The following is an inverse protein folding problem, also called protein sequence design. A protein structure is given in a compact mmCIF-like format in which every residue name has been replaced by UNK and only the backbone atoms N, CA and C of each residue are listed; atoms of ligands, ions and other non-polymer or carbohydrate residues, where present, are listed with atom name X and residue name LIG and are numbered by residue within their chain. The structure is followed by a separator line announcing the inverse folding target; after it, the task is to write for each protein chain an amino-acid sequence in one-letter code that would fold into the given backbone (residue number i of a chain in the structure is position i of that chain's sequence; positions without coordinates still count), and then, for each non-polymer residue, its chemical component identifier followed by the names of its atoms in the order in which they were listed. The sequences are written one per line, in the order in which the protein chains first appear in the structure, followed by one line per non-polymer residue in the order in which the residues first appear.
data_IF_366001046429
#
_entry.id   IF_366001046429
#
_cell.length_a   1.000
_cell.length_b   1.000
_cell.length_c   1.000
_cell.angle_alpha   90.00
_cell.angle_beta   90.00
_cell.angle_gamma   90.00
#
_symmetry.space_group_name_H-M   'P 1'
#
loop_
_entity.id
_entity.type
_entity.pdbx_description
1 polymer ?
#
# COMPACT_ATOMS: atom_id res chain seq x y z
N UNK A 1 67.00 32.29 42.85
CA UNK A 1 66.72 30.40 43.93
C UNK A 1 65.36 30.31 43.68
N UNK A 2 64.40 31.11 44.57
CA UNK A 2 62.79 30.64 44.74
C UNK A 2 61.70 30.91 42.68
N UNK A 3 62.80 31.82 42.17
CA UNK A 3 61.85 31.90 40.62
C UNK A 3 61.97 30.47 39.44
N UNK A 4 63.50 30.11 39.64
CA UNK A 4 63.69 28.78 39.06
C UNK A 4 62.85 27.50 39.77
N UNK A 5 62.51 27.37 41.27
CA UNK A 5 61.67 26.29 41.62
C UNK A 5 60.46 26.65 41.16
N UNK A 6 59.94 27.73 40.68
CA UNK A 6 58.33 27.90 40.88
C UNK A 6 58.47 27.88 39.51
N UNK A 7 59.15 27.84 38.19
CA UNK A 7 59.14 27.47 36.92
C UNK A 7 59.47 26.01 36.82
N UNK A 8 59.72 25.40 37.89
CA UNK A 8 60.47 23.85 37.84
C UNK A 8 58.70 23.16 38.09
N UNK A 9 58.56 23.72 39.55
CA UNK A 9 57.11 23.14 39.98
C UNK A 9 55.57 23.21 39.12
N UNK A 10 55.55 24.40 37.90
CA UNK A 10 55.02 24.61 37.05
C UNK A 10 54.94 23.79 36.31
N UNK A 11 56.27 23.47 35.61
CA UNK A 11 56.49 22.72 34.80
C UNK A 11 56.04 21.19 34.91
N UNK A 12 55.91 20.72 36.00
CA UNK A 12 56.07 19.69 36.83
C UNK A 12 54.41 18.91 37.01
N UNK A 13 53.58 20.15 37.24
CA UNK A 13 52.24 19.94 37.28
C UNK A 13 51.52 19.79 35.57
N UNK A 14 52.32 21.04 34.88
CA UNK A 14 51.80 20.39 33.76
C UNK A 14 51.79 19.16 33.01
N UNK A 15 53.09 18.93 33.04
CA UNK A 15 53.50 17.49 32.84
C UNK A 15 52.49 16.29 33.72
N UNK A 16 52.31 16.60 34.51
CA UNK A 16 51.03 15.67 35.68
C UNK A 16 49.79 15.64 34.87
N UNK A 17 49.40 16.57 34.65
CA UNK A 17 47.79 16.96 34.05
C UNK A 17 47.73 16.53 32.56
N UNK A 18 49.29 16.74 31.43
CA UNK A 18 49.09 16.00 30.68
C UNK A 18 48.86 14.23 31.23
N UNK A 19 49.62 14.19 31.37
CA UNK A 19 49.86 12.60 31.83
C UNK A 19 48.17 12.10 32.27
N UNK A 20 47.51 12.77 33.06
CA UNK A 20 46.38 12.47 33.34
C UNK A 20 45.60 12.40 32.50
N UNK A 21 45.51 13.40 31.55
CA UNK A 21 44.78 13.25 30.71
C UNK A 21 44.81 12.37 29.36
N UNK A 22 45.89 12.06 29.37
CA UNK A 22 46.72 10.94 28.29
C UNK A 22 46.32 9.41 29.05
N UNK A 23 45.90 9.46 30.22
CA UNK A 23 45.91 8.17 31.28
C UNK A 23 44.07 8.23 30.83
N UNK A 24 43.22 8.74 30.97
CA UNK A 24 41.94 9.28 31.20
C UNK A 24 41.54 9.11 29.70
N UNK A 25 42.25 9.38 28.78
CA UNK A 25 41.71 8.85 26.95
C UNK A 25 42.24 7.72 27.11
N UNK A 26 43.21 7.30 27.40
CA UNK A 26 43.40 5.64 27.35
C UNK A 26 42.55 4.56 28.16
N UNK A 27 41.66 5.45 29.45
CA UNK A 27 41.02 4.60 29.71
C UNK A 27 39.20 4.70 29.07
N UNK A 28 39.31 6.26 28.52
CA UNK A 28 37.62 5.89 27.80
C UNK A 28 38.11 5.30 26.07
N UNK A 29 39.62 5.21 25.29
CA UNK A 29 39.67 4.44 23.99
C UNK A 29 39.21 2.93 24.44
N UNK A 30 39.45 2.69 25.66
CA UNK A 30 39.65 1.15 26.39
C UNK A 30 38.55 0.68 26.86
N UNK A 31 37.39 1.17 26.65
CA UNK A 31 35.78 0.88 26.48
C UNK A 31 35.61 -0.36 25.61
N UNK A 32 35.56 -1.88 25.69
CA UNK A 32 35.49 -2.15 24.81
C UNK A 32 34.54 -2.25 23.81
N UNK A 33 34.54 -2.63 22.77
CA UNK A 33 33.17 -2.24 21.56
C UNK A 33 32.51 -3.57 22.12
N UNK A 34 31.38 -3.66 22.33
CA UNK A 34 30.41 -5.11 22.11
C UNK A 34 30.54 -5.51 21.20
N UNK A 35 31.37 -6.71 21.10
CA UNK A 35 31.43 -7.56 20.33
C UNK A 35 30.27 -7.94 20.84
N UNK A 36 28.67 -8.34 20.04
CA UNK A 36 27.98 -8.68 19.52
C UNK A 36 28.65 -10.06 19.37
N UNK A 37 28.99 -10.74 20.26
CA UNK A 37 28.71 -12.61 19.53
C UNK A 37 27.31 -12.90 19.28
N UNK A 38 27.91 -13.43 18.42
CA UNK A 38 26.59 -14.08 17.67
C UNK A 38 26.64 -15.36 18.91
N UNK A 39 25.12 -15.69 19.63
CA UNK A 39 24.64 -16.61 20.58
C UNK A 39 25.38 -17.90 19.95
N UNK A 40 25.98 -18.19 20.59
CA UNK A 40 26.29 -19.79 20.02
C UNK A 40 25.57 -20.70 20.10
N UNK A 41 25.16 -21.75 18.81
CA UNK A 41 23.97 -21.88 18.62
C UNK A 41 23.64 -22.84 20.01
N UNK A 42 22.59 -22.29 20.70
CA UNK A 42 21.94 -23.14 21.89
C UNK A 42 20.39 -23.25 21.36
N UNK A 43 20.52 -25.06 21.20
CA UNK A 43 19.62 -25.90 20.81
C UNK A 43 18.34 -25.60 20.45
N UNK A 44 17.97 -25.40 19.11
CA UNK A 44 16.91 -24.90 18.12
C UNK A 44 15.90 -26.17 18.18
N UNK A 45 15.19 -26.11 19.80
CA UNK A 45 13.90 -26.73 19.83
C UNK A 45 12.95 -26.40 19.09
N UNK A 46 13.43 -27.34 17.77
CA UNK A 46 11.58 -27.50 16.91
C UNK A 46 10.56 -27.41 17.20
N UNK A 47 10.61 -25.74 16.89
CA UNK A 47 9.72 -25.46 16.11
C UNK A 47 8.98 -26.62 15.47
N UNK A 48 7.63 -27.31 15.12
CA UNK A 48 7.44 -27.95 14.45
C UNK A 48 7.52 -27.22 12.87
N UNK A 49 8.06 -27.76 12.02
CA UNK A 49 8.12 -27.03 10.52
C UNK A 49 6.69 -27.54 9.87
N UNK A 50 5.76 -26.52 9.54
CA UNK A 50 4.90 -26.65 8.92
C UNK A 50 5.02 -26.79 7.77
N UNK A 51 4.42 -28.08 7.29
CA UNK A 51 4.41 -29.02 6.46
C UNK A 51 4.27 -28.25 5.30
N UNK A 52 5.31 -28.10 4.34
CA UNK A 52 4.87 -26.73 3.49
C UNK A 52 5.32 -27.91 2.23
N UNK A 53 3.47 -28.28 1.60
CA UNK A 53 3.25 -29.06 0.82
C UNK A 53 3.61 -28.46 -0.16
N UNK A 54 4.75 -28.92 -0.93
CA UNK A 54 5.82 -28.54 -2.00
C UNK A 54 4.62 -29.10 -3.26
N UNK A 55 3.70 -28.13 -3.80
CA UNK A 55 3.34 -28.71 -4.45
C UNK A 55 2.79 -27.85 -5.92
N UNK A 56 2.58 -28.01 -7.12
CA UNK A 56 3.15 -26.87 -8.18
C UNK A 56 2.34 -25.65 -8.11
N UNK A 57 2.43 -23.68 -8.44
CA UNK A 57 1.77 -23.43 -9.04
C UNK A 57 0.11 -24.18 -9.40
N UNK A 58 -0.79 -23.39 -9.75
CA UNK A 58 -1.64 -23.74 -10.28
C UNK A 58 -1.03 -22.88 -11.85
N UNK A 59 -0.60 -24.14 -12.70
CA UNK A 59 -0.52 -23.70 -13.90
C UNK A 59 -2.20 -22.72 -14.21
N UNK A 60 -2.34 -21.84 -14.35
CA UNK A 60 -3.00 -21.09 -14.38
C UNK A 60 -3.46 -20.90 -16.24
N UNK A 61 -3.94 -22.11 -16.92
CA UNK A 61 -4.46 -22.37 -18.01
C UNK A 61 -4.27 -21.13 -18.42
N UNK A 62 -4.37 -20.07 -19.28
CA UNK A 62 -5.08 -18.60 -19.70
C UNK A 62 -6.39 -18.55 -20.40
N UNK A 63 -7.78 -18.25 -19.76
CA UNK A 63 -8.83 -18.49 -20.35
C UNK A 63 -8.20 -17.93 -22.06
N UNK A 64 -8.88 -18.80 -22.68
CA UNK A 64 -8.64 -18.48 -24.21
C UNK A 64 -9.11 -17.48 -24.73
N UNK A 65 -8.61 -16.49 -25.15
CA UNK A 65 -9.45 -14.76 -25.54
C UNK A 65 -9.08 -13.77 -24.89
N UNK A 66 -8.17 -13.72 -24.04
CA UNK A 66 -7.84 -12.37 -23.16
C UNK A 66 -7.45 -11.61 -24.11
N UNK A 67 -8.24 -9.86 -23.58
CA UNK A 67 -7.72 -8.88 -24.07
C UNK A 67 -6.63 -8.05 -22.99
N UNK A 68 -5.72 -7.67 -23.23
CA UNK A 68 -4.64 -6.96 -22.29
C UNK A 68 -5.08 -5.41 -22.92
N UNK A 69 -4.66 -4.44 -21.91
CA UNK A 69 -5.49 -3.11 -22.24
C UNK A 69 -3.92 -2.34 -21.20
N UNK A 70 -3.63 -1.24 -21.88
CA UNK A 70 -2.77 -0.29 -21.58
C UNK A 70 -2.98 0.90 -21.80
N UNK A 71 -2.89 2.11 -21.14
CA UNK A 71 -2.65 3.76 -21.64
C UNK A 71 -1.16 4.00 -21.75
N UNK A 72 -0.85 4.60 -22.73
CA UNK A 72 0.33 5.02 -23.27
C UNK A 72 0.72 6.33 -22.43
N UNK A 73 1.83 6.35 -21.51
CA UNK A 73 1.86 7.39 -20.35
C UNK A 73 2.14 8.69 -21.27
N UNK A 74 2.93 9.17 -22.52
CA UNK A 74 3.08 10.00 -22.83
C UNK A 74 2.15 10.63 -23.98
N UNK A 75 1.14 10.47 -24.30
CA UNK A 75 -0.01 10.81 -25.18
C UNK A 75 -1.53 10.19 -24.78
N UNK A 76 -1.66 8.88 -23.62
CA UNK A 76 -2.56 8.87 -23.22
C UNK A 76 -3.71 8.14 -23.92
N UNK A 77 -2.93 7.84 -24.84
CA UNK A 77 -3.57 6.98 -26.01
C UNK A 77 -3.99 5.57 -25.46
N UNK A 78 -5.20 4.98 -26.07
CA UNK A 78 -5.90 3.57 -25.14
C UNK A 78 -5.21 2.61 -26.10
N UNK A 79 -4.32 1.24 -25.75
CA UNK A 79 -3.40 0.65 -25.97
C UNK A 79 -4.12 -0.93 -25.66
N UNK A 80 -4.39 -2.03 -26.99
CA UNK A 80 -5.27 -3.29 -26.17
C UNK A 80 -4.78 -4.43 -27.13
N UNK A 81 -4.09 -5.28 -26.47
CA UNK A 81 -3.72 -6.66 -27.35
C UNK A 81 -4.70 -7.73 -26.95
N UNK A 82 -4.90 -8.53 -27.97
CA UNK A 82 -5.20 -10.14 -27.83
C UNK A 82 -4.40 -11.02 -28.15
N UNK A 83 -4.84 -11.50 -27.60
CA UNK A 83 -3.43 -12.81 -27.11
C UNK A 83 -3.29 -13.82 -28.20
N UNK A 84 -4.14 -13.41 -29.46
CA UNK A 84 -3.79 -14.15 -30.51
C UNK A 84 -3.67 -12.79 -31.84
N UNK A 85 -3.09 -11.50 -31.13
CA UNK A 85 -2.13 -10.65 -32.17
C UNK A 85 -0.97 -10.45 -31.21
N UNK A 86 0.05 -9.73 -31.81
CA UNK A 86 1.50 -10.07 -31.81
C UNK A 86 1.84 -8.58 -31.32
N UNK A 87 1.01 -8.10 -31.05
CA UNK A 87 1.39 -6.29 -31.00
C UNK A 87 0.25 -5.64 -30.48
N UNK A 88 0.39 -4.70 -29.71
CA UNK A 88 -0.48 -3.09 -29.28
C UNK A 88 -1.17 -2.77 -30.79
N UNK A 89 -2.06 -2.73 -29.93
CA UNK A 89 -3.37 -2.09 -30.92
C UNK A 89 -4.01 -0.62 -30.56
N UNK A 90 -4.26 0.18 -31.63
CA UNK A 90 -4.81 1.91 -31.57
C UNK A 90 -5.94 1.32 -31.15
N UNK A 91 -6.91 1.69 -29.68
CA UNK A 91 -8.30 1.61 -30.10
C UNK A 91 -9.20 2.74 -30.86
N UNK A 92 -10.14 2.38 -32.07
CA UNK A 92 -10.89 3.32 -32.19
C UNK A 92 -12.06 3.71 -31.46
N UNK A 93 -12.38 5.17 -31.84
CA UNK A 93 -13.72 5.68 -31.05
C UNK A 93 -15.24 5.32 -31.18
N UNK A 94 -14.98 4.40 -33.09
CA UNK A 94 -16.47 4.07 -33.33
C UNK A 94 -17.02 3.39 -32.41
N UNK A 95 -18.32 3.50 -32.04
CA UNK A 95 -18.75 2.61 -30.85
C UNK A 95 -18.66 2.75 -29.44
N UNK A 96 -17.55 3.21 -29.43
CA UNK A 96 -16.68 3.57 -27.77
C UNK A 96 -18.00 4.20 -27.08
N UNK A 97 -17.94 3.41 -26.06
CA UNK A 97 -18.90 4.37 -24.88
C UNK A 97 -17.95 4.58 -23.71
N UNK A 98 -18.72 5.84 -22.83
CA UNK A 98 -18.01 6.05 -21.85
C UNK A 98 -17.83 5.45 -20.75
N UNK A 99 -18.83 4.72 -20.49
CA UNK A 99 -19.06 3.87 -19.56
C UNK A 99 -17.70 2.78 -19.81
N UNK A 100 -17.41 2.26 -20.67
CA UNK A 100 -16.30 1.67 -21.13
C UNK A 100 -14.88 2.18 -20.69
N UNK A 101 -14.44 3.26 -20.80
CA UNK A 101 -13.32 4.05 -20.20
C UNK A 101 -13.44 4.01 -18.68
N UNK A 102 -14.38 3.98 -18.29
CA UNK A 102 -14.71 3.81 -16.86
C UNK A 102 -14.12 2.62 -16.01
N UNK A 103 -14.85 1.29 -17.24
CA UNK A 103 -14.57 0.12 -16.29
C UNK A 103 -13.09 -0.46 -16.90
N UNK A 104 -12.52 0.23 -18.15
CA UNK A 104 -11.01 -0.13 -17.93
C UNK A 104 -10.12 0.82 -17.05
N UNK A 105 -9.98 1.89 -16.97
CA UNK A 105 -9.64 2.48 -15.07
C UNK A 105 -10.00 1.42 -14.23
N UNK A 106 -11.01 1.06 -14.40
CA UNK A 106 -11.07 -0.35 -12.74
C UNK A 106 -10.40 -1.02 -13.17
N UNK A 107 -10.34 -1.20 -14.28
CA UNK A 107 -9.68 -3.12 -14.58
C UNK A 107 -8.20 -2.71 -14.03
N UNK A 108 -7.71 -1.40 -14.96
CA UNK A 108 -6.36 -1.39 -14.77
C UNK A 108 -6.14 -1.13 -13.23
N UNK A 109 -7.03 -0.74 -11.82
CA UNK A 109 -6.23 -0.32 -11.02
C UNK A 109 -6.23 0.70 -10.27
N UNK A 110 -7.36 1.77 -11.24
CA UNK A 110 -7.65 3.17 -11.08
C UNK A 110 -8.72 3.47 -10.71
N UNK A 111 -9.10 4.40 -9.54
CA UNK A 111 -10.18 4.48 -8.98
C UNK A 111 -11.52 4.69 -9.93
N UNK A 112 -11.15 5.91 -10.92
CA UNK A 112 -11.80 6.06 -11.97
C UNK A 112 -11.47 6.81 -13.30
N UNK A 113 -12.21 7.55 -14.23
CA UNK A 113 -11.87 8.00 -15.34
C UNK A 113 -12.20 9.19 -14.95
N UNK A 114 -11.06 10.08 -15.23
CA UNK A 114 -11.14 11.43 -15.12
C UNK A 114 -11.64 12.36 -16.58
N UNK A 115 -10.60 11.99 -17.44
CA UNK A 115 -10.89 12.16 -18.96
C UNK A 115 -10.94 11.32 -20.11
N UNK A 116 -12.36 11.71 -20.80
CA UNK A 116 -11.65 11.00 -22.05
C UNK A 116 -11.69 11.45 -23.64
N UNK A 117 -11.19 11.89 -24.97
CA UNK A 117 -11.29 12.14 -25.85
C UNK A 117 -10.93 11.51 -27.12
N UNK A 118 -11.83 11.79 -28.38
CA UNK A 118 -11.37 10.97 -29.14
C UNK A 118 -10.01 12.00 -30.12
N UNK A 119 -9.47 11.42 -30.46
CA UNK A 119 -8.08 11.97 -31.03
C UNK A 119 -7.75 11.72 -32.51
N UNK A 120 -7.94 12.65 -33.77
CA UNK A 120 -7.81 12.30 -35.11
C UNK A 120 -6.76 11.57 -35.09
N UNK A 121 -6.98 10.50 -36.11
CA UNK A 121 -5.74 9.33 -36.44
C UNK A 121 -4.50 10.06 -37.55
N UNK A 122 -4.87 11.27 -38.17
CA UNK A 122 -3.53 12.09 -38.83
C UNK A 122 -3.09 13.12 -37.76
N UNK A 123 -3.07 13.21 -36.43
CA UNK A 123 -2.73 13.64 -35.59
C UNK A 123 -1.89 12.79 -34.82
N UNK A 124 -1.51 11.78 -34.76
CA UNK A 124 -0.51 10.83 -34.03
C UNK A 124 -0.02 9.87 -35.52
N UNK A 125 1.36 9.81 -35.35
CA UNK A 125 2.02 9.06 -35.76
C UNK A 125 2.32 7.86 -36.12
N UNK A 126 1.61 7.14 -37.39
CA UNK A 126 1.02 5.56 -37.45
C UNK A 126 1.72 4.94 -38.37
N UNK A 127 2.52 3.88 -38.20
CA UNK A 127 3.19 3.12 -39.19
C UNK A 127 2.09 2.60 -40.22
N UNK A 128 3.08 2.21 -41.60
CA UNK A 128 2.01 2.00 -43.18
C UNK A 128 1.64 0.76 -42.14
N UNK A 129 0.11 0.04 -42.53
CA UNK A 129 0.24 -1.04 -42.37
C UNK A 129 -0.97 -1.03 -40.93
N UNK A 130 -0.89 -0.08 -40.22
CA UNK A 130 -1.11 -0.20 -38.34
C UNK A 130 -2.54 -0.67 -38.58
N UNK A 131 -3.06 -2.07 -37.79
CA UNK A 131 -4.27 -2.16 -37.65
C UNK A 131 -4.88 -1.56 -36.52
N UNK A 132 -5.94 -2.00 -35.99
CA UNK A 132 -6.96 -0.93 -35.41
C UNK A 132 -7.78 -1.83 -34.61
N UNK A 133 -7.96 -1.65 -33.15
CA UNK A 133 -9.13 -2.96 -32.60
C UNK A 133 -10.89 -1.73 -32.32
N UNK A 134 -11.92 -2.32 -32.28
CA UNK A 134 -13.03 -1.32 -32.71
C UNK A 134 -13.80 -2.35 -31.75
N UNK A 135 -14.29 -1.70 -30.76
CA UNK A 135 -15.89 -2.45 -30.41
C UNK A 135 -17.16 -2.46 -31.18
N UNK A 136 -17.27 -4.05 -31.07
CA UNK A 136 -18.55 -4.17 -31.95
C UNK A 136 -19.94 -3.78 -31.63
N UNK A 137 -20.55 -3.78 -32.72
CA UNK A 137 -21.75 -3.21 -31.98
C UNK A 137 -23.09 -3.83 -31.80
N UNK A 138 -23.25 -5.08 -32.21
CA UNK A 138 -24.09 -5.85 -30.74
C UNK A 138 -23.19 -6.18 -29.60
N UNK A 139 -24.60 -5.44 -28.54
CA UNK A 139 -23.39 -5.38 -27.31
C UNK A 139 -24.01 -7.09 -26.57
N UNK A 140 -23.36 -8.18 -26.11
CA UNK A 140 -23.82 -9.17 -25.67
C UNK A 140 -22.30 -10.22 -25.67
N UNK A 141 -21.97 -10.48 -24.04
CA UNK A 141 -20.71 -11.02 -23.76
C UNK A 141 -19.73 -10.40 -22.81
N UNK A 142 -18.75 -11.08 -22.75
CA UNK A 142 -17.95 -10.17 -21.63
C UNK A 142 -16.80 -9.38 -22.23
N UNK A 143 -16.33 -8.46 -21.76
CA UNK A 143 -15.17 -7.36 -22.32
C UNK A 143 -14.58 -7.78 -23.34
N UNK A 144 -14.00 -9.39 -23.34
CA UNK A 144 -13.18 -10.27 -24.46
C UNK A 144 -14.30 -10.39 -25.80
N UNK A 145 -15.40 -10.39 -26.18
CA UNK A 145 -16.45 -10.93 -27.03
C UNK A 145 -16.47 -9.52 -27.81
N UNK A 146 -16.16 -8.08 -27.40
CA UNK A 146 -16.06 -7.04 -27.65
C UNK A 146 -15.38 -6.31 -29.07
N UNK A 147 -14.33 -7.21 -28.70
CA UNK A 147 -13.61 -6.43 -29.61
C UNK A 147 -13.27 -6.73 -31.10
N UNK A 148 -13.02 -6.37 -32.15
CA UNK A 148 -12.86 -6.58 -33.32
C UNK A 148 -11.61 -6.05 -33.80
N UNK A 149 -10.81 -6.84 -34.60
CA UNK A 149 -9.89 -5.98 -35.56
C UNK A 149 -10.03 -5.46 -36.72
N UNK A 150 -9.25 -4.56 -36.81
CA UNK A 150 -9.67 -3.72 -37.91
C UNK A 150 -8.67 -3.37 -38.95
N UNK A 151 -8.86 -2.97 -40.41
CA UNK A 151 -7.29 -2.56 -41.00
C UNK A 151 -7.49 -1.05 -41.10
N UNK A 152 -8.42 -0.78 -40.62
CA UNK A 152 -8.43 1.01 -40.49
C UNK A 152 -9.55 1.53 -39.68
N UNK A 153 -9.09 2.29 -38.94
CA UNK A 153 -10.47 3.42 -38.34
C UNK A 153 -11.36 4.26 -38.96
N UNK A 154 -12.47 3.56 -39.26
CA UNK A 154 -13.58 4.38 -40.09
C UNK A 154 -13.99 5.39 -39.53
N UNK A 155 -13.72 5.84 -38.01
CA UNK A 155 -14.17 6.91 -37.37
C UNK A 155 -13.39 7.93 -37.42
N UNK A 156 -12.20 7.78 -38.42
CA UNK A 156 -11.25 9.03 -38.12
C UNK A 156 -10.60 9.23 -37.31
N UNK A 157 -11.01 8.45 -35.73
CA UNK A 157 -10.50 8.83 -34.42
C UNK A 157 -10.68 7.58 -33.67
N UNK A 158 -8.82 7.79 -33.02
CA UNK A 158 -9.44 6.81 -31.53
C UNK A 158 -9.19 7.45 -30.38
N UNK A 159 -9.70 6.54 -28.76
CA UNK A 159 -9.43 6.93 -27.77
C UNK A 159 -7.94 7.47 -27.04
N UNK A 160 -8.51 8.56 -27.07
CA UNK A 160 -7.55 8.75 -25.57
C UNK A 160 -8.44 8.97 -24.50
N UNK A 161 -7.59 8.52 -23.42
CA UNK A 161 -8.38 7.78 -21.96
C UNK A 161 -7.29 8.40 -21.35
N UNK A 162 -7.95 8.79 -20.20
CA UNK A 162 -6.79 9.46 -18.78
C UNK A 162 -7.37 8.85 -17.30
N UNK A 163 -7.07 8.18 -16.42
CA UNK A 163 -7.74 7.89 -15.35
C UNK A 163 -6.87 8.79 -14.42
N UNK A 164 -7.62 8.02 -13.08
CA UNK A 164 -7.26 8.96 -12.20
C UNK A 164 -5.48 8.89 -11.17
N UNK A 165 -5.04 9.49 -11.02
CA UNK A 165 -3.37 9.52 -10.70
C UNK A 165 -3.57 8.73 -9.31
N UNK A 166 -2.38 7.48 -9.27
CA UNK A 166 -2.45 6.66 -7.59
C UNK A 166 -1.26 6.29 -8.02
N UNK A 167 -0.49 5.41 -6.85
CA UNK A 167 0.69 4.93 -6.64
C UNK A 167 1.94 5.09 -6.81
N UNK A 168 2.01 6.29 -6.88
CA UNK A 168 3.32 7.10 -7.20
C UNK A 168 4.03 7.80 -5.84
N UNK A 169 5.11 7.82 -5.82
CA UNK A 169 5.71 8.24 -4.57
C UNK A 169 7.08 9.05 -4.96
N UNK A 170 7.15 9.94 -3.85
CA UNK A 170 8.25 11.09 -4.44
C UNK A 170 9.24 10.84 -3.81
N UNK A 171 10.44 10.66 -4.95
CA UNK A 171 11.55 10.27 -4.59
C UNK A 171 11.99 9.55 -3.11
N UNK A 172 12.64 8.10 -3.39
CA UNK A 172 12.70 7.11 -2.63
C UNK A 172 14.63 7.56 -2.31
N UNK A 173 14.34 8.01 -1.12
CA UNK A 173 15.60 7.98 -0.50
C UNK A 173 15.81 6.78 0.34
N UNK A 174 16.28 5.68 -0.05
CA UNK A 174 16.67 4.66 -0.06
C UNK A 174 17.47 4.77 1.32
N UNK A 175 15.88 3.84 2.47
CA UNK A 175 16.81 3.48 3.74
C UNK A 175 16.29 2.10 4.25
N UNK A 176 16.98 1.50 4.86
CA UNK A 176 17.07 -0.19 5.11
C UNK A 176 16.81 0.09 6.89
N UNK A 177 16.24 -1.00 7.20
CA UNK A 177 15.88 -1.51 8.52
C UNK A 177 14.81 -0.27 9.50
N UNK A 178 14.05 -0.43 9.45
CA UNK A 178 12.97 -0.15 10.63
C UNK A 178 13.18 1.42 11.34
N UNK A 179 13.47 2.72 10.50
CA UNK A 179 13.93 3.69 11.35
C UNK A 179 12.80 4.69 10.49
N UNK A 180 12.72 5.62 11.06
CA UNK A 180 11.31 6.47 10.76
C UNK A 180 11.24 7.34 9.65
N UNK A 181 9.85 7.29 9.12
CA UNK A 181 10.00 7.31 7.66
C UNK A 181 9.97 8.83 7.30
N UNK A 182 10.17 9.36 6.33
CA UNK A 182 10.71 10.84 5.77
C UNK A 182 9.47 10.87 5.15
N UNK A 183 8.51 12.23 5.09
CA UNK A 183 7.59 12.63 4.67
C UNK A 183 7.60 12.57 3.12
N UNK A 184 6.38 12.09 3.11
CA UNK A 184 6.07 11.44 1.12
C UNK A 184 6.58 10.51 0.83
N UNK A 185 7.08 9.45 1.92
CA UNK A 185 7.23 7.71 1.61
C UNK A 185 6.03 7.23 1.74
N UNK A 186 5.07 7.36 2.38
CA UNK A 186 3.89 6.92 2.41
C UNK A 186 2.93 7.79 1.98
N UNK A 187 2.61 8.44 0.70
CA UNK A 187 1.93 9.69 0.62
C UNK A 187 0.76 9.39 0.93
N UNK A 188 -0.08 8.16 0.56
CA UNK A 188 -1.40 7.07 0.92
C UNK A 188 -1.47 7.57 2.13
N UNK A 189 -0.76 7.22 3.09
CA UNK A 189 -1.12 6.99 4.40
C UNK A 189 -1.79 8.04 5.02
N UNK A 190 -2.78 7.56 5.84
CA UNK A 190 -3.54 8.84 6.78
C UNK A 190 -3.49 8.17 8.17
N UNK A 191 -3.86 9.51 9.21
CA UNK A 191 -4.56 8.82 10.49
C UNK A 191 -5.52 9.08 10.54
N UNK A 192 -6.63 8.43 10.64
CA UNK A 192 -8.14 8.55 11.27
C UNK A 192 -8.00 8.63 12.75
N UNK A 193 -8.83 9.97 12.78
CA UNK A 193 -8.83 10.38 14.35
C UNK A 193 -10.21 10.60 14.82
N UNK A 194 -10.58 10.45 16.11
CA UNK A 194 -11.66 10.93 16.87
C UNK A 194 -11.36 12.08 17.51
N UNK A 195 -11.37 13.25 17.30
CA UNK A 195 -10.91 14.31 17.85
C UNK A 195 -9.68 14.75 17.17
N UNK A 196 -8.45 15.25 18.20
CA UNK A 196 -7.04 14.73 17.96
C UNK A 196 -6.84 13.72 18.55
N UNK A 197 -7.49 12.30 18.66
CA UNK A 197 -7.08 11.42 18.86
C UNK A 197 -6.85 9.82 17.81
N UNK A 198 -5.93 9.78 17.84
CA UNK A 198 -5.33 8.66 16.68
C UNK A 198 -6.07 7.63 17.02
N UNK A 199 -7.04 6.65 16.09
CA UNK A 199 -7.73 5.53 16.21
C UNK A 199 -6.76 4.44 15.47
N UNK A 200 -7.11 4.77 14.67
CA UNK A 200 -6.47 3.72 13.34
C UNK A 200 -6.02 4.69 12.21
N UNK A 201 -5.35 3.65 11.23
CA UNK A 201 -4.82 4.25 9.84
C UNK A 201 -5.70 4.29 8.54
N UNK A 202 -5.41 4.72 7.36
CA UNK A 202 -6.47 4.38 6.58
C UNK A 202 -5.42 4.59 5.14
N UNK A 203 -6.14 4.80 4.17
CA UNK A 203 -5.13 4.72 2.77
C UNK A 203 -5.81 6.26 2.22
N UNK A 204 -5.44 6.85 1.41
CA UNK A 204 -6.14 7.59 0.14
C UNK A 204 -6.36 6.89 -0.93
N UNK A 205 -7.73 6.91 -1.03
CA UNK A 205 -8.19 6.65 -2.96
C UNK A 205 -8.18 7.57 -3.77
N UNK A 206 -8.89 8.32 -3.37
CA UNK A 206 -9.01 9.66 -4.18
C UNK A 206 -8.99 10.80 -3.14
N UNK A 207 -8.76 11.84 -3.94
CA UNK A 207 -9.01 13.29 -3.18
C UNK A 207 -9.92 13.54 -1.82
N UNK A 208 -11.33 12.98 -2.23
CA UNK A 208 -12.84 12.72 -1.32
C UNK A 208 -12.73 10.93 -0.73
N UNK A 209 -11.95 10.91 -0.95
CA UNK A 209 -11.72 8.99 -0.65
C UNK A 209 -10.77 8.46 0.02
N UNK A 210 -11.45 7.86 1.70
CA UNK A 210 -10.42 7.10 2.24
C UNK A 210 -10.88 6.05 2.55
N UNK A 211 -9.77 4.60 2.39
CA UNK A 211 -10.75 3.82 2.83
C UNK A 211 -9.35 3.21 4.13
N UNK A 212 -10.53 2.72 4.92
CA UNK A 212 -9.94 1.96 6.02
C UNK A 212 -10.67 0.48 6.99
N UNK A 213 -10.39 0.16 7.85
CA UNK A 213 -11.00 -1.27 8.65
C UNK A 213 -12.75 -1.03 8.97
N UNK A 214 -13.54 -1.73 8.80
CA UNK A 214 -14.89 -1.57 9.42
C UNK A 214 -14.29 -1.67 10.95
N UNK A 215 -14.07 -1.96 11.74
CA UNK A 215 -14.20 -2.36 13.14
C UNK A 215 -13.21 -1.04 13.67
N UNK A 216 -13.01 -0.20 12.76
CA UNK A 216 -11.94 1.23 13.58
C UNK A 216 -13.20 2.35 13.54
N UNK A 217 -14.92 2.01 12.63
CA UNK A 217 -15.50 2.92 12.25
C UNK A 217 -17.27 2.07 12.89
N UNK A 218 -17.08 1.31 13.07
CA UNK A 218 -18.52 0.58 13.22
C UNK A 218 -19.04 0.76 14.31
N UNK A 219 -19.93 0.99 14.26
CA UNK A 219 -20.96 1.20 15.97
C UNK A 219 -20.25 2.19 16.69
N UNK A 220 -19.57 3.40 15.91
CA UNK A 220 -18.83 4.27 16.93
C UNK A 220 -19.45 5.84 16.75
N UNK A 221 -18.98 6.69 17.26
CA UNK A 221 -19.28 7.91 16.96
C UNK A 221 -19.92 8.32 15.28
N UNK A 222 -20.81 9.24 15.27
CA UNK A 222 -21.17 9.91 13.74
C UNK A 222 -19.72 10.56 13.41
N UNK A 223 -20.14 10.83 11.79
CA UNK A 223 -19.01 11.32 11.42
C UNK A 223 -18.58 13.06 11.65
N UNK A 224 -19.61 13.64 12.12
CA UNK A 224 -18.70 14.52 12.93
C UNK A 224 -17.86 14.79 13.50
N UNK A 225 -17.92 13.54 14.79
CA UNK A 225 -16.77 13.18 15.32
C UNK A 225 -15.41 12.81 14.87
N UNK A 226 -15.46 12.57 13.75
CA UNK A 226 -13.95 12.18 12.70
C UNK A 226 -13.22 12.95 11.94
N UNK A 227 -11.85 12.91 12.71
CA UNK A 227 -11.25 13.66 11.11
C UNK A 227 -9.88 12.53 10.57
N UNK A 228 -9.45 13.42 9.59
CA UNK A 228 -8.26 12.23 8.38
C UNK A 228 -7.04 13.31 8.52
N UNK A 229 -6.24 13.23 9.08
CA UNK A 229 -5.03 13.42 8.45
C UNK A 229 -4.19 12.48 7.95
N UNK A 230 -3.74 13.87 6.91
CA UNK A 230 -2.45 13.13 5.44
C UNK A 230 -1.43 14.03 5.05
N UNK A 231 -0.12 13.71 4.82
CA UNK A 231 0.66 14.33 4.67
C UNK A 231 1.53 14.26 6.03
N UNK A 232 1.42 13.41 7.08
CA UNK A 232 2.15 13.62 8.39
C UNK A 232 2.64 12.92 8.73
N UNK A 233 3.90 12.33 9.28
CA UNK A 233 4.59 11.54 9.76
C UNK A 233 4.57 11.81 10.77
N UNK A 234 4.05 12.73 11.78
CA UNK A 234 4.64 12.71 13.51
C UNK A 234 3.57 13.17 14.17
N UNK A 235 2.91 12.27 14.87
CA UNK A 235 1.13 12.85 15.63
C UNK A 235 1.68 14.60 16.31
N UNK A 236 2.37 14.44 16.80
CA UNK A 236 2.96 16.44 16.66
C UNK A 236 2.09 17.33 16.13
N UNK A 237 1.98 16.86 14.82
CA UNK A 237 1.72 17.60 13.89
C UNK A 237 0.10 17.22 13.80
N UNK A 238 -0.58 16.92 14.72
CA UNK A 238 -2.02 16.23 14.54
C UNK A 238 -2.82 17.92 15.10
N UNK A 239 -2.83 19.09 14.91
CA UNK A 239 -3.34 20.46 15.34
C UNK A 239 -4.57 20.20 14.61
N UNK A 240 -5.73 19.91 15.76
CA UNK A 240 -7.54 19.93 15.19
C UNK A 240 -7.83 20.82 14.00
N UNK A 241 -7.07 22.04 13.73
CA UNK A 241 -7.65 22.86 12.41
C UNK A 241 -6.58 22.26 10.78
N UNK A 242 -5.64 21.62 11.15
CA UNK A 242 -5.09 20.60 9.85
C UNK A 242 -5.85 19.05 9.44
N UNK A 243 -6.70 19.19 11.06
CA UNK A 243 -7.48 17.76 9.84
C UNK A 243 -8.74 17.99 9.55
N UNK A 244 -9.00 17.21 8.45
CA UNK A 244 -9.52 16.94 7.03
C UNK A 244 -11.37 16.86 8.13
N UNK A 245 -12.53 17.08 8.08
CA UNK A 245 -13.73 16.11 8.87
C UNK A 245 -14.18 15.62 7.94
N UNK A 246 -14.86 14.41 8.55
CA UNK A 246 -15.26 13.24 7.75
C UNK A 246 -16.74 13.71 7.56
N UNK A 247 -17.12 13.48 6.27
CA UNK A 247 -19.07 13.60 5.82
C UNK A 247 -19.94 12.84 6.13
N UNK A 248 -18.56 11.57 5.69
CA UNK A 248 -19.50 10.13 5.78
C UNK A 248 -18.93 9.09 5.80
N UNK A 249 -19.16 7.57 6.68
CA UNK A 249 -18.63 6.57 7.64
C UNK A 249 -19.35 5.67 6.72
N UNK A 250 -19.05 5.11 5.56
CA UNK A 250 -19.31 3.90 5.04
C UNK A 250 -18.95 2.47 5.47
N UNK A 251 -19.21 1.86 6.48
CA UNK A 251 -18.43 0.47 6.62
C UNK A 251 -19.64 -0.56 5.44
N UNK A 252 -18.78 -1.47 5.22
CA UNK A 252 -19.28 -2.68 4.40
C UNK A 252 -20.45 -3.52 5.28
N UNK A 253 -21.77 -3.04 4.01
CA UNK A 253 -23.01 -3.54 4.64
C UNK A 253 -23.11 -4.93 5.82
N UNK A 254 -21.99 -6.30 4.71
CA UNK A 254 -22.02 -7.42 5.65
C UNK A 254 -20.24 -7.71 6.55
N UNK A 255 -20.29 -6.44 7.11
CA UNK A 255 -19.35 -6.49 7.99
C UNK A 255 -20.29 -7.13 9.23
N UNK A 256 -19.17 -8.41 9.67
CA UNK A 256 -19.14 -8.96 10.78
C UNK A 256 -18.33 -8.70 12.08
N UNK A 257 -18.68 -8.33 13.05
CA UNK A 257 -17.62 -7.54 14.05
C UNK A 257 -17.49 -8.98 15.26
N UNK A 258 -18.01 -10.35 14.90
CA UNK A 258 -17.29 -11.38 15.36
C UNK A 258 -16.16 -12.38 14.73
N UNK A 259 -16.84 -12.12 13.45
CA UNK A 259 -15.36 -12.82 12.26
C UNK A 259 -14.48 -11.97 11.94
N UNK A 260 -14.60 -10.77 11.88
CA UNK A 260 -14.06 -9.94 11.30
C UNK A 260 -14.15 -9.95 10.12
N UNK A 261 -15.24 -10.67 8.87
CA UNK A 261 -15.06 -10.57 7.48
C UNK A 261 -15.95 -9.35 7.19
N UNK A 262 -15.72 -8.86 6.23
CA UNK A 262 -15.45 -7.78 5.07
C UNK A 262 -15.30 -6.14 6.15
N UNK A 263 -14.16 -6.55 7.04
CA UNK A 263 -13.96 -5.57 7.76
C UNK A 263 -12.84 -4.43 6.95
N UNK A 264 -13.59 -3.40 6.24
CA UNK A 264 -13.22 -2.57 5.10
C UNK A 264 -14.78 -1.56 5.42
N UNK A 265 -14.47 -0.21 5.24
CA UNK A 265 -14.96 0.76 5.40
C UNK A 265 -14.29 2.18 4.62
N UNK A 266 -15.06 2.95 3.81
CA UNK A 266 -15.14 4.44 3.42
C UNK A 266 -15.65 5.74 4.37
N UNK A 267 -14.32 6.49 4.51
CA UNK A 267 -14.84 7.70 4.61
C UNK A 267 -14.87 8.47 3.34
N UNK A 268 -15.95 9.16 3.54
CA UNK A 268 -15.89 10.50 2.43
C UNK A 268 -15.50 11.86 3.58
N UNK A 269 -14.38 12.54 3.23
CA UNK A 269 -13.94 13.74 3.59
C UNK A 269 -15.17 14.84 2.92
N UNK A 270 -15.23 15.85 3.96
CA UNK A 270 -15.95 17.29 3.75
C UNK A 270 -15.25 18.22 2.85
N UNK A 271 -14.31 18.16 2.53
CA UNK A 271 -12.98 18.85 1.54
C UNK A 271 -12.17 17.44 0.61
N UNK A 272 -12.16 18.31 -0.46
CA UNK A 272 -11.22 17.13 -1.10
C UNK A 272 -9.87 17.61 -0.62
N UNK A 273 -8.51 16.55 -0.13
CA UNK A 273 -6.92 16.73 -0.56
C UNK A 273 -6.66 17.48 -1.45
N UNK A 274 -5.51 18.11 -0.51
CA UNK A 274 -4.55 18.53 -2.24
C UNK A 274 -3.84 17.77 -2.31
N UNK A 275 -3.43 16.68 -3.67
CA UNK A 275 -2.50 16.17 -3.91
C UNK A 275 -1.19 17.15 -3.85
N UNK A 276 -0.08 16.16 -3.12
CA UNK A 276 1.63 17.27 -3.06
C UNK A 276 2.46 16.04 -3.12
N UNK A 277 3.70 16.16 -2.72
CA UNK A 277 4.86 15.16 -2.85
C UNK A 277 4.35 14.23 -1.78
N UNK A 278 3.60 14.71 -0.46
CA UNK A 278 3.74 14.10 0.39
C UNK A 278 1.75 13.18 0.49
N UNK A 279 1.26 14.03 -0.16
CA UNK A 279 -0.58 13.52 -0.10
C UNK A 279 -0.70 12.93 -1.39
N UNK A 280 -1.02 11.79 -1.93
CA UNK A 280 -1.16 11.23 -2.87
C UNK A 280 -2.63 9.64 -3.20
N UNK A 281 -2.70 9.45 -3.69
CA UNK A 281 -3.85 8.06 -3.88
C UNK A 281 -2.70 7.11 -3.89
N UNK A 282 -3.47 5.67 -3.13
CA UNK A 282 -2.64 4.68 -3.89
C UNK A 282 -3.26 4.07 -5.19
N UNK A 283 -2.87 3.07 -5.91
CA UNK A 283 -3.57 2.30 -6.84
C UNK A 283 -4.42 1.12 -6.14
N UNK A 284 -5.78 0.95 -6.70
CA UNK A 284 -6.25 -0.96 -6.71
C UNK A 284 -5.61 -1.57 -7.28
N UNK A 285 -5.77 -2.99 -6.72
CA UNK A 285 -5.66 -4.29 -7.37
C UNK A 285 -6.09 -4.29 -8.52
N UNK A 286 -5.77 -4.26 -9.91
CA UNK A 286 -6.18 -4.30 -11.08
C UNK A 286 -7.30 -5.63 -11.28
N UNK A 287 -7.13 -6.87 -11.04
CA UNK A 287 -8.08 -7.78 -10.55
C UNK A 287 -8.12 -8.39 -8.76
N UNK A 288 -9.34 -9.61 -8.59
CA UNK A 288 -9.24 -10.41 -7.71
C UNK A 288 -8.29 -11.70 -7.81
N UNK A 289 -7.24 -11.66 -8.81
CA UNK A 289 -6.31 -12.87 -9.10
C UNK A 289 -5.43 -12.73 -7.60
N UNK A 290 -5.05 -14.28 -7.31
CA UNK A 290 -4.85 -14.63 -6.05
C UNK A 290 -2.92 -13.89 -6.16
N UNK A 291 -2.70 -12.84 -5.70
CA UNK A 291 -1.57 -12.10 -5.36
C UNK A 291 -0.57 -12.84 -4.80
N UNK A 292 0.58 -12.59 -5.77
CA UNK A 292 1.73 -14.04 -5.90
C UNK A 292 2.15 -14.13 -4.55
N UNK A 293 2.46 -15.20 -4.16
CA UNK A 293 2.94 -15.47 -2.63
C UNK A 293 4.42 -15.28 -2.48
N UNK A 294 4.79 -14.27 -1.24
CA UNK A 294 6.26 -14.41 -1.51
C UNK A 294 6.36 -13.05 -1.74
N UNK A 295 5.48 -11.91 -2.35
CA UNK A 295 5.64 -10.62 -2.85
C UNK A 295 5.94 -9.94 -1.73
N UNK A 296 6.69 -9.36 -1.85
CA UNK A 296 7.55 -8.25 -0.68
C UNK A 296 6.34 -6.84 -1.10
N UNK A 297 6.11 -6.68 0.23
CA UNK A 297 5.07 -5.65 0.19
C UNK A 297 5.26 -4.64 1.66
N UNK A 298 4.88 -3.84 1.88
CA UNK A 298 4.94 -2.65 2.97
C UNK A 298 3.94 -2.13 3.61
N UNK A 299 4.19 -2.41 5.06
CA UNK A 299 2.99 -2.00 6.30
C UNK A 299 3.69 -0.98 6.57
N UNK A 300 2.44 -0.21 6.51
CA UNK A 300 2.81 1.41 7.61
C UNK A 300 1.88 1.86 8.54
N UNK A 301 2.51 2.63 9.57
CA UNK A 301 1.60 2.88 10.27
C UNK A 301 1.84 3.48 11.42
N UNK A 302 1.11 3.86 12.73
CA UNK A 302 1.70 4.15 14.34
C UNK A 302 1.41 3.45 15.22
N UNK A 303 0.86 2.27 15.06
CA UNK A 303 0.50 1.20 15.87
C UNK A 303 1.79 0.94 17.01
N UNK A 304 1.54 0.19 17.85
CA UNK A 304 2.69 -0.34 18.82
C UNK A 304 3.73 -0.91 18.47
N UNK A 305 5.04 -0.52 18.87
CA UNK A 305 6.43 -0.82 18.14
C UNK A 305 6.93 -2.15 19.37
N UNK A 306 6.25 -2.52 20.42
CA UNK A 306 6.30 -3.52 20.91
C UNK A 306 5.05 -3.79 22.10
N UNK A 307 5.19 -5.53 22.25
CA UNK A 307 4.11 -6.03 22.71
C UNK A 307 3.80 -4.68 23.82
N UNK A 308 2.53 -5.14 24.71
CA UNK A 308 2.21 -4.32 26.09
C UNK A 308 2.46 -2.40 26.09
N UNK A 309 2.86 -2.08 24.78
CA UNK A 309 2.81 -0.65 25.17
C UNK A 309 1.57 0.14 24.88
N UNK A 310 1.53 1.25 26.14
CA UNK A 310 0.43 1.77 26.24
C UNK A 310 -0.17 3.02 25.18
N UNK A 311 1.32 3.39 24.46
CA UNK A 311 0.99 4.09 23.63
C UNK A 311 1.59 4.16 22.16
N UNK A 312 0.44 4.25 21.09
CA UNK A 312 0.91 4.46 19.84
C UNK A 312 2.69 5.26 19.17
N UNK A 313 2.67 4.68 18.44
CA UNK A 313 4.76 5.29 17.62
C UNK A 313 4.02 7.01 17.87
N UNK A 314 4.81 8.02 18.36
CA UNK A 314 5.13 9.19 17.92
C UNK A 314 5.12 9.47 16.22
N UNK A 315 6.11 8.93 15.46
CA UNK A 315 6.42 8.46 14.37
C UNK A 315 6.09 7.39 13.37
N UNK A 316 5.20 7.98 12.73
CA UNK A 316 5.32 6.49 11.23
C UNK A 316 6.42 5.61 11.16
N UNK A 317 5.80 4.33 11.10
CA UNK A 317 6.94 3.64 10.90
C UNK A 317 6.46 2.78 9.84
N UNK A 318 7.49 1.99 9.47
CA UNK A 318 7.43 1.12 8.24
C UNK A 318 7.97 -0.55 7.96
N UNK A 319 7.15 -1.56 7.78
CA UNK A 319 7.40 -2.97 7.70
C UNK A 319 7.26 -3.71 6.57
N UNK A 320 8.56 -4.19 5.83
CA UNK A 320 8.53 -5.15 4.92
C UNK A 320 8.51 -6.57 4.92
N UNK A 321 7.30 -6.85 5.02
CA UNK A 321 6.24 -8.06 4.87
C UNK A 321 6.36 -8.64 3.57
N UNK A 322 6.52 -10.28 3.45
CA UNK A 322 6.06 -11.21 2.34
C UNK A 322 4.82 -11.64 2.61
N UNK A 323 4.07 -11.73 1.35
CA UNK A 323 2.41 -12.56 1.30
C UNK A 323 2.93 -13.73 1.55
N UNK A 324 1.91 -14.30 2.30
CA UNK A 324 1.57 -15.60 2.97
C UNK A 324 0.43 -16.21 2.27
N UNK A 325 0.55 -17.57 1.38
CA UNK A 325 -0.44 -17.95 0.42
C UNK A 325 -1.89 -18.38 1.70
N UNK A 326 -3.12 -18.27 1.15
CA UNK A 326 -4.04 -18.70 2.28
C UNK A 326 -4.34 -20.28 2.73
N UNK A 327 -3.48 -20.73 1.55
CA UNK A 327 -3.60 -22.13 2.56
C UNK A 327 -2.55 -22.46 3.57
N UNK A 328 -1.79 -21.83 3.15
CA UNK A 328 -0.44 -21.88 4.47
C UNK A 328 -1.05 -21.44 6.02
N UNK A 329 -1.34 -19.77 5.16
CA UNK A 329 -1.83 -18.93 6.74
C UNK A 329 -3.13 -20.05 7.37
N UNK A 330 -3.76 -20.24 6.65
CA UNK A 330 -5.05 -21.02 6.71
C UNK A 330 -4.86 -22.46 7.41
N UNK A 331 -3.65 -22.98 7.69
CA UNK A 331 -3.25 -24.21 8.00
C UNK A 331 -3.41 -24.44 9.94
N UNK A 332 -3.02 -25.97 9.99
CA UNK A 332 -3.32 -26.42 11.55
C UNK A 332 -2.27 -25.69 12.15
N UNK A 333 -1.24 -25.58 11.83
CA UNK A 333 -0.31 -24.71 12.76
C UNK A 333 0.06 -23.42 12.67
N UNK A 334 -1.12 -22.35 11.86
CA UNK A 334 -1.24 -21.06 11.75
C UNK A 334 -2.62 -20.78 12.40
N UNK A 335 -3.60 -20.13 11.33
CA UNK A 335 -4.85 -19.63 11.67
C UNK A 335 -5.75 -20.92 11.78
N UNK A 336 -5.78 -22.24 11.29
CA UNK A 336 -6.78 -23.48 12.14
C UNK A 336 -8.10 -23.48 10.98
N UNK A 337 -7.88 -22.77 10.10
CA UNK A 337 -9.31 -22.32 9.43
C UNK A 337 -10.22 -21.32 9.62
N UNK A 338 -9.28 -20.20 10.39
CA UNK A 338 -9.99 -19.18 10.72
C UNK A 338 -10.35 -18.12 9.50
N UNK A 339 -9.16 -18.37 8.53
CA UNK A 339 -9.41 -17.37 7.61
C UNK A 339 -10.34 -17.42 6.87
N UNK A 340 -11.09 -16.22 6.14
CA UNK A 340 -12.35 -15.97 5.03
C UNK A 340 -11.36 -15.85 3.86
N UNK A 341 -12.01 -16.15 2.67
CA UNK A 341 -11.47 -15.83 1.85
C UNK A 341 -11.43 -14.39 1.27
N UNK A 342 -11.75 -13.48 1.82
CA UNK A 342 -11.90 -12.31 1.60
C UNK A 342 -10.18 -11.76 2.87
N UNK A 343 -10.02 -12.36 3.50
CA UNK A 343 -8.69 -12.09 4.41
C UNK A 343 -7.38 -12.75 3.37
N UNK A 344 -6.35 -11.99 3.46
CA UNK A 344 -5.12 -12.36 3.24
C UNK A 344 -3.58 -11.93 4.61
N UNK A 345 -3.17 -12.82 4.38
CA UNK A 345 -1.91 -13.23 5.19
C UNK A 345 -0.94 -12.34 4.96
N UNK A 346 0.22 -11.52 5.93
CA UNK A 346 1.71 -10.98 5.48
C UNK A 346 2.33 -11.03 6.63
N UNK A 347 3.58 -11.29 6.48
CA UNK A 347 4.43 -11.29 7.29
C UNK A 347 5.20 -12.37 7.17
N UNK A 348 6.14 -12.98 8.57
CA UNK A 348 7.52 -13.82 8.51
C UNK A 348 6.79 -14.67 9.52
N UNK A 349 6.73 -15.85 9.48
CA UNK A 349 6.48 -16.74 10.17
C UNK A 349 7.52 -17.24 11.13
N UNK A 350 8.40 -17.29 11.16
CA UNK A 350 9.38 -17.08 12.22
C UNK A 350 9.14 -16.00 13.58
N UNK A 351 7.99 -15.12 12.66
CA UNK A 351 7.42 -13.75 13.81
C UNK A 351 8.67 -12.33 13.73
N UNK A 352 8.43 -11.63 14.49
CA UNK A 352 10.24 -11.04 14.57
C UNK A 352 9.28 -9.20 14.21
N UNK A 353 8.84 -9.22 13.01
CA UNK A 353 8.12 -8.03 12.24
C UNK A 353 6.38 -8.23 11.90
N UNK A 354 5.90 -7.66 12.41
CA UNK A 354 3.91 -7.58 12.01
C UNK A 354 3.70 -6.21 12.41
N UNK A 355 2.68 -6.06 11.25
CA UNK A 355 1.65 -4.89 12.05
C UNK A 355 1.40 -5.21 13.34
N UNK A 356 1.01 -4.24 14.55
CA UNK A 356 0.30 -3.97 15.78
C UNK A 356 -0.72 -3.28 15.53
N UNK A 357 -1.60 -3.05 17.41
CA UNK A 357 -2.47 -2.35 17.37
C UNK A 357 -2.36 -1.20 17.48
N UNK A 358 -3.11 -0.53 16.59
CA UNK A 358 -2.46 1.19 16.24
C UNK A 358 -2.40 1.08 14.93
N UNK A 359 -1.92 0.08 14.46
CA UNK A 359 -2.20 0.08 12.66
C UNK A 359 -3.41 -0.50 11.67
N UNK A 360 -4.19 -0.77 12.35
CA UNK A 360 -5.74 -0.73 12.04
C UNK A 360 -6.02 0.03 11.62
N UNK A 361 -6.97 -0.64 9.95
CA UNK A 361 -7.43 0.04 8.71
C UNK A 361 -5.71 0.85 7.95
N UNK A 362 -5.05 0.39 8.33
CA UNK A 362 -4.07 0.91 7.79
C UNK A 362 -3.04 -0.25 6.07
N UNK A 363 -2.52 0.86 4.91
CA UNK A 363 -2.10 0.27 3.92
C UNK A 363 -1.05 -0.93 4.33
N UNK A 364 -1.75 -2.20 3.24
CA UNK A 364 -0.61 -3.09 2.94
C UNK A 364 -0.12 -2.71 1.75
N UNK A 365 0.72 -2.61 1.03
CA UNK A 365 0.86 -2.01 -0.37
C UNK A 365 2.13 -2.81 -1.08
N UNK A 366 1.98 -3.44 -2.05
CA UNK A 366 2.94 -3.88 -2.98
C UNK A 366 3.28 -3.10 -4.19
N UNK A 367 4.74 -3.25 -4.40
CA UNK A 367 5.26 -2.25 -6.14
C UNK A 367 4.78 -3.77 -7.10
N UNK A 368 4.59 -3.28 -8.25
CA UNK A 368 4.03 -3.97 -9.35
C UNK A 368 5.33 -3.91 -10.28
N UNK A 369 6.11 -3.15 -10.09
CA UNK A 369 7.24 -3.16 -11.07
C UNK A 369 7.16 -1.63 -11.81
N UNK A 370 5.51 -0.66 -11.80
CA UNK A 370 5.46 0.65 -11.89
C UNK A 370 4.38 1.29 -10.99
N UNK A 371 3.71 0.84 -9.77
CA UNK A 371 3.02 1.73 -9.23
C UNK A 371 2.57 1.17 -7.89
N UNK A 372 2.83 1.82 -6.68
CA UNK A 372 2.37 1.45 -5.61
C UNK A 372 0.43 0.55 -5.50
N UNK A 373 0.16 -0.36 -5.10
CA UNK A 373 -0.81 -1.12 -5.13
C UNK A 373 -1.06 -1.48 -3.80
N UNK A 374 -2.43 -0.95 -3.39
CA UNK A 374 -3.03 -1.28 -1.91
C UNK A 374 -3.77 -2.82 -1.84
N UNK A 375 -2.93 -3.81 -1.52
CA UNK A 375 -3.57 -5.07 -1.80
C UNK A 375 -4.35 -5.30 -0.71
N UNK A 376 -4.03 -4.99 0.72
CA UNK A 376 -4.34 -5.08 2.07
C UNK A 376 -4.72 -3.97 2.73
N UNK A 377 -5.37 -4.28 3.99
CA UNK A 377 -5.97 -3.30 5.27
C UNK A 377 -6.15 -4.02 6.24
N UNK A 378 -5.33 -3.86 7.24
CA UNK A 378 -4.42 -4.17 8.51
C UNK A 378 -5.97 -4.38 9.29
N UNK A 379 -6.51 -5.67 9.45
CA UNK A 379 -7.64 -5.63 10.07
C UNK A 379 -6.94 -6.83 11.72
N UNK A 380 -6.74 -7.71 12.00
CA UNK A 380 -6.31 -8.26 12.86
C UNK A 380 -4.97 -9.30 13.03
N UNK A 381 -4.51 -10.22 14.60
CA UNK A 381 -3.52 -10.71 14.10
C UNK A 381 -3.78 -10.88 15.71
N UNK A 382 -2.97 -12.26 16.15
CA UNK A 382 -3.01 -12.94 17.32
C UNK A 382 -1.37 -12.65 17.98
N UNK A 383 -1.53 -11.52 19.16
CA UNK A 383 -0.41 -10.66 19.38
C UNK A 383 0.49 -9.29 18.23
N UNK A 384 1.50 -9.48 17.76
CA UNK A 384 2.55 -8.84 17.61
C UNK A 384 3.55 -9.71 17.42
N UNK A 385 3.87 -9.70 15.52
CA UNK A 385 5.04 -10.31 15.46
C UNK A 385 5.00 -11.94 16.53
N UNK A 386 4.40 -12.40 16.75
CA UNK A 386 4.24 -13.93 17.26
C UNK A 386 5.19 -14.68 15.91
N UNK A 387 5.53 -16.11 16.70
CA UNK A 387 6.00 -17.24 15.61
C UNK A 387 4.55 -17.73 15.31
N UNK A 388 3.86 -18.23 13.81
CA UNK A 388 3.18 -18.51 13.20
C UNK A 388 1.77 -17.45 13.55
N UNK A 389 1.95 -16.13 13.90
CA UNK A 389 0.88 -15.79 13.77
C UNK A 389 0.99 -14.19 12.83
N UNK A 390 1.04 -14.59 11.63
CA UNK A 390 1.39 -13.22 10.77
C UNK A 390 -0.15 -12.15 10.64
N UNK A 391 -0.23 -11.15 10.56
CA UNK A 391 -1.05 -9.96 10.58
C UNK A 391 -1.76 -10.69 9.13
N UNK A 392 -2.72 -10.51 9.50
CA UNK A 392 -4.28 -10.88 8.72
C UNK A 392 -4.84 -9.44 8.34
N UNK A 393 -5.52 -9.12 7.48
CA UNK A 393 -5.59 -8.13 6.17
C UNK A 393 -7.02 -8.53 5.35
N UNK A 394 -7.76 -7.30 5.30
CA UNK A 394 -8.53 -7.30 4.26
C UNK A 394 -8.13 -7.48 2.80
N UNK A 395 -8.26 -8.49 2.28
CA UNK A 395 -7.86 -8.82 0.22
C UNK A 395 -8.92 -7.71 -0.24
N UNK A 396 -8.23 -6.66 -0.61
CA UNK A 396 -8.50 -5.53 -1.45
C UNK A 396 -9.21 -5.90 -2.84
N UNK A 397 -8.35 -6.79 -3.26
CA UNK A 397 -9.13 -7.31 -4.71
C UNK A 397 -10.38 -8.32 -4.42
N UNK A 398 -10.69 -8.70 -3.51
CA UNK A 398 -11.80 -9.27 -3.23
C UNK A 398 -12.78 -8.45 -3.18
N UNK A 399 -12.92 -7.27 -2.86
CA UNK A 399 -13.39 -6.36 -2.20
C UNK A 399 -14.16 -4.92 -3.17
N UNK A 400 -13.10 -5.06 -4.59
CA UNK A 400 -13.13 -4.45 -5.62
C UNK A 400 -14.84 -3.98 -5.62
N UNK A 401 -15.51 -4.83 -6.48
CA UNK A 401 -17.02 -4.17 -6.61
C UNK A 401 -17.67 -3.60 -5.89
N UNK A 402 -17.28 -3.35 -3.97
CA UNK A 402 -17.74 -2.55 -3.32
C UNK A 402 -17.01 -1.23 -3.43
N UNK A 403 -15.90 -1.18 -3.31
CA UNK A 403 -14.93 0.14 -3.52
C UNK A 403 -15.74 0.95 -4.57
N UNK A 404 -16.06 0.39 -5.56
CA UNK A 404 -16.29 0.98 -6.96
C UNK A 404 -17.51 1.59 -6.62
N UNK A 405 -18.48 0.28 -6.51
CA UNK A 405 -20.32 0.90 -6.40
C UNK A 405 -20.37 2.00 -5.66
N UNK A 406 -19.33 1.83 -4.27
CA UNK A 406 -19.53 3.01 -3.43
C UNK A 406 -19.11 4.47 -3.67
N UNK A 407 -17.98 4.16 -4.72
CA UNK A 407 -17.54 5.84 -5.05
C UNK A 407 -17.84 6.18 -6.17
N UNK A 408 -18.31 5.63 -7.40
CA UNK A 408 -19.08 5.90 -8.37
C UNK A 408 -20.46 6.48 -7.82
N UNK A 409 -20.94 6.21 -6.72
CA UNK A 409 -22.44 7.08 -6.70
C UNK A 409 -22.76 8.56 -6.51
N UNK A 410 -22.36 9.17 -7.55
CA UNK A 410 -22.71 11.05 -7.18
C UNK A 410 -24.24 10.86 -6.66
N UNK A 411 -23.88 11.87 -5.42
CA UNK A 411 -24.87 12.09 -4.52
C UNK A 411 -26.22 12.56 -6.38
N UNK A 412 -27.73 12.58 -6.20
CA UNK A 412 -28.82 13.50 -6.40
C UNK A 412 -28.79 14.90 -5.99
N UNK A 413 -27.92 15.29 -6.32
CA UNK A 413 -27.88 16.87 -6.20
C UNK A 413 -29.41 17.34 -5.64
#
# INVERSE_FOLDING_TARGET
TVRRLLLLLGLAGLLAGLAAGMWLLGQHMKQPRPEQGFPQEQDLDSIPACDDGEEEEPVVRGAPGTVSFRINTANSLLEARLEAHPGWLLVCHGHWDPSLGTLLCQQLGYLSMTQQKGVNVTDVQVSAGQQFLQVRPRRGGSLEDMWQVRSSCKSGRIVALQCSECGLQAGAVRVVGGTDVSPGRWPWQVSVCQGSQHRCGGSVLAPEWILTAAHCVYRQLPAPAWQVFAGIVTHSSLQPEAGVPVREIIPHPLYNDSSLDYDIALLRLRVPLNFSGAIRAACLPPSPRDLLQGTQCWVSGWGYTAPGQAQVAATLKEALVPLIGTRRCNSSCVYKGELTARMLCAGHLQGHVDACQGDSGGPLVCWDGSVWRLVGIVSWGQGCAEPNHPGVYTNVAQLLPWIHQVTQVRPAL
#
